data_IF_755780406209
#
_entry.id   IF_755780406209
#
_cell.length_a   1.000
_cell.length_b   1.000
_cell.length_c   1.000
_cell.angle_alpha   90.00
_cell.angle_beta   90.00
_cell.angle_gamma   90.00
#
_symmetry.space_group_name_H-M   'P 1'
#
loop_
_entity.id
_entity.type
_entity.pdbx_description
1 polymer ?
#
# COMPACT_ATOMS: atom_id res chain seq x y z
N UNK A 1 -30.11 9.58 -37.45
CA UNK A 1 -29.09 9.58 -36.07
C UNK A 1 -27.99 10.45 -36.48
N UNK A 2 -28.20 11.72 -35.41
CA UNK A 2 -27.45 13.31 -36.06
C UNK A 2 -26.35 13.35 -35.40
N UNK A 3 -24.98 13.59 -35.66
CA UNK A 3 -23.63 13.24 -35.03
C UNK A 3 -23.97 14.66 -33.70
N UNK A 4 -24.78 15.60 -33.44
CA UNK A 4 -24.80 16.51 -32.65
C UNK A 4 -24.87 15.92 -31.04
N UNK A 5 -25.04 14.36 -30.72
CA UNK A 5 -25.00 13.63 -29.50
C UNK A 5 -23.85 13.53 -28.83
N UNK A 6 -22.67 12.91 -29.90
CA UNK A 6 -21.51 12.63 -29.58
C UNK A 6 -20.88 13.70 -28.53
N UNK A 7 -20.72 14.94 -29.50
CA UNK A 7 -20.37 16.16 -28.92
C UNK A 7 -19.94 16.82 -27.14
N UNK A 8 -21.44 16.37 -26.98
CA UNK A 8 -21.88 17.04 -25.28
C UNK A 8 -21.03 16.11 -24.12
N UNK A 9 -20.76 14.79 -24.48
CA UNK A 9 -20.54 13.53 -24.04
C UNK A 9 -18.63 14.26 -23.43
N UNK A 10 -18.03 14.68 -24.75
CA UNK A 10 -16.63 14.90 -24.84
C UNK A 10 -16.61 16.56 -23.95
N UNK A 11 -17.18 17.32 -23.93
CA UNK A 11 -17.54 18.56 -23.25
C UNK A 11 -17.72 18.62 -21.86
N UNK A 12 -18.16 17.35 -21.25
CA UNK A 12 -18.90 17.29 -19.90
C UNK A 12 -17.65 16.51 -19.26
N UNK A 13 -16.71 15.78 -19.92
CA UNK A 13 -15.45 15.34 -19.37
C UNK A 13 -14.14 16.07 -19.16
N UNK A 14 -14.15 17.60 -20.09
CA UNK A 14 -13.02 18.14 -20.26
C UNK A 14 -13.36 19.54 -19.08
N UNK A 15 -14.44 19.89 -18.19
CA UNK A 15 -14.49 20.89 -16.92
C UNK A 15 -14.38 20.60 -15.87
N UNK A 16 -14.48 19.20 -15.69
CA UNK A 16 -13.59 18.34 -14.84
C UNK A 16 -12.18 18.01 -14.53
N UNK A 17 -11.59 18.63 -15.33
CA UNK A 17 -9.59 19.13 -15.14
C UNK A 17 -10.25 20.18 -15.35
N UNK A 18 -10.42 21.34 -14.87
CA UNK A 18 -10.16 22.61 -14.76
C UNK A 18 -10.31 23.82 -13.75
N UNK A 19 -10.98 23.14 -12.75
CA UNK A 19 -11.07 23.26 -11.21
C UNK A 19 -9.79 23.02 -10.07
N UNK A 20 -9.12 22.11 -10.53
CA UNK A 20 -7.95 21.07 -9.26
C UNK A 20 -7.14 22.08 -9.55
N UNK A 21 -6.72 22.60 -10.35
CA UNK A 21 -5.13 23.61 -10.64
C UNK A 21 -5.36 25.16 -9.73
N UNK A 22 -6.12 25.38 -8.97
CA UNK A 22 -6.26 27.12 -8.50
C UNK A 22 -6.98 26.22 -7.18
N UNK A 23 -6.90 25.22 -5.93
CA UNK A 23 -6.61 24.73 -4.65
C UNK A 23 -5.22 24.21 -4.31
N UNK A 24 -4.43 23.98 -5.61
CA UNK A 24 -2.70 23.95 -4.87
C UNK A 24 -1.72 24.46 -4.17
N UNK A 25 -2.80 25.81 -4.84
CA UNK A 25 -1.36 26.97 -3.98
C UNK A 25 -1.94 27.67 -2.83
N UNK A 26 -3.08 26.66 -2.09
CA UNK A 26 -3.64 27.75 -0.84
C UNK A 26 -3.43 26.91 0.37
N UNK A 27 -2.63 25.93 0.06
CA UNK A 27 -1.69 24.94 1.81
C UNK A 27 -0.67 25.11 1.87
N UNK A 28 -0.12 25.51 1.70
CA UNK A 28 1.24 26.19 1.93
C UNK A 28 1.66 27.40 2.87
N UNK A 29 0.64 27.80 2.79
CA UNK A 29 0.82 29.43 4.11
C UNK A 29 0.06 29.27 4.96
N UNK A 30 -1.24 27.99 5.65
CA UNK A 30 -1.82 27.70 6.71
C UNK A 30 -1.17 27.16 7.70
N UNK A 31 0.28 26.05 6.88
CA UNK A 31 0.96 25.59 7.92
C UNK A 31 1.84 26.43 9.22
N UNK A 32 1.72 27.70 9.25
CA UNK A 32 2.23 28.55 9.72
C UNK A 32 1.55 29.77 10.38
N UNK A 33 -0.09 29.20 10.82
CA UNK A 33 -0.52 30.32 11.93
C UNK A 33 -0.14 29.62 12.92
N UNK A 34 0.22 30.73 13.77
CA UNK A 34 1.09 30.62 15.22
C UNK A 34 0.03 30.22 16.31
N UNK A 35 -1.14 30.10 16.07
CA UNK A 35 -2.31 30.12 17.01
C UNK A 35 -3.10 28.68 17.55
N UNK A 36 -2.51 27.93 16.32
CA UNK A 36 -2.76 25.88 16.72
C UNK A 36 -1.89 25.54 17.76
N UNK A 37 -1.94 26.54 18.86
CA UNK A 37 -1.15 25.75 20.14
C UNK A 37 -1.96 24.41 20.48
N UNK A 38 -1.15 23.11 20.55
CA UNK A 38 -1.59 22.45 21.57
C UNK A 38 -2.44 21.32 21.33
N UNK A 39 -1.96 20.43 19.94
CA UNK A 39 -1.71 19.06 20.05
C UNK A 39 -0.75 18.25 19.66
N UNK A 40 -0.24 18.58 20.58
CA UNK A 40 1.21 17.85 20.79
C UNK A 40 1.11 16.29 21.34
N UNK A 41 0.57 15.76 20.52
CA UNK A 41 0.59 13.95 20.78
C UNK A 41 1.63 13.56 19.24
N UNK A 42 3.45 13.57 19.59
CA UNK A 42 3.95 13.21 18.71
C UNK A 42 3.37 11.05 18.34
N UNK A 43 2.78 11.31 17.37
CA UNK A 43 2.52 9.79 16.33
C UNK A 43 4.09 9.23 16.83
N UNK A 44 3.92 8.31 17.92
CA UNK A 44 5.64 7.75 17.98
C UNK A 44 5.63 7.02 16.94
N UNK A 45 6.55 7.48 15.99
CA UNK A 45 7.14 6.86 14.62
C UNK A 45 7.95 5.91 15.84
N UNK A 46 7.26 4.56 14.84
CA UNK A 46 7.86 3.21 15.42
C UNK A 46 9.65 2.78 15.26
N UNK A 47 9.78 2.30 16.23
CA UNK A 47 11.17 2.27 16.54
C UNK A 47 11.61 1.44 14.59
N UNK A 48 10.82 0.86 13.87
CA UNK A 48 11.20 -0.08 13.00
C UNK A 48 11.48 1.54 11.32
N UNK A 49 10.64 2.56 11.91
CA UNK A 49 10.95 3.53 11.32
C UNK A 49 12.07 4.46 10.74
N UNK A 50 12.12 4.88 12.20
CA UNK A 50 13.81 5.45 12.94
C UNK A 50 14.89 4.38 12.36
N UNK A 51 15.08 3.06 12.09
CA UNK A 51 15.92 1.93 11.86
C UNK A 51 15.89 2.27 10.19
N UNK A 52 14.63 2.08 9.63
CA UNK A 52 14.86 2.00 8.35
C UNK A 52 15.25 3.51 7.72
N UNK A 53 14.84 4.36 8.53
CA UNK A 53 15.13 6.10 7.81
C UNK A 53 16.96 6.02 8.20
N UNK A 54 17.57 5.79 9.21
CA UNK A 54 18.62 5.45 9.82
C UNK A 54 19.62 4.98 8.52
N UNK A 55 19.03 3.55 8.19
CA UNK A 55 19.70 2.39 7.14
C UNK A 55 19.60 3.07 6.18
N UNK A 56 18.23 3.69 5.35
CA UNK A 56 18.31 4.61 4.27
C UNK A 56 19.65 5.83 3.97
N UNK A 57 19.71 6.42 5.60
CA UNK A 57 20.89 7.28 5.43
C UNK A 57 22.16 7.04 5.62
N UNK A 58 22.49 5.82 6.43
CA UNK A 58 23.89 5.58 6.17
C UNK A 58 24.48 4.28 5.11
N UNK A 59 23.05 3.78 4.22
CA UNK A 59 23.60 3.22 2.95
C UNK A 59 24.13 1.81 3.54
N UNK A 60 23.96 1.09 4.24
CA UNK A 60 25.30 -0.04 4.50
C UNK A 60 23.94 -1.30 4.86
N UNK A 61 22.69 -1.37 4.09
CA UNK A 61 21.99 -2.43 4.04
C UNK A 61 22.92 -3.52 2.96
N UNK A 62 22.70 -4.81 3.30
CA UNK A 62 23.78 -5.69 2.53
C UNK A 62 22.36 -5.85 1.15
N UNK A 63 21.48 -5.61 0.90
CA UNK A 63 20.15 -5.28 -0.09
C UNK A 63 20.62 -3.97 -0.92
N UNK A 64 21.46 -2.75 -0.33
CA UNK A 64 20.34 -1.51 -0.54
C UNK A 64 19.34 -1.02 0.16
N UNK A 65 19.39 0.16 0.35
CA UNK A 65 18.14 0.85 0.46
C UNK A 65 16.82 0.46 -0.37
N UNK A 66 15.53 0.16 0.13
CA UNK A 66 14.32 0.05 -0.69
C UNK A 66 13.83 1.14 -1.52
N UNK A 67 13.64 0.93 -2.57
CA UNK A 67 13.39 1.49 -3.92
C UNK A 67 11.66 2.65 -3.11
N UNK A 68 12.24 4.38 -3.49
CA UNK A 68 10.85 4.89 -2.56
C UNK A 68 9.60 4.77 -3.20
N UNK A 69 9.53 4.41 -4.14
CA UNK A 69 7.92 4.16 -4.82
C UNK A 69 7.47 2.79 -4.41
N UNK A 70 8.43 2.08 -4.27
CA UNK A 70 7.77 0.51 -3.88
C UNK A 70 7.78 0.73 -2.46
N UNK A 71 8.41 1.59 -1.16
CA UNK A 71 7.67 1.57 -0.09
C UNK A 71 6.71 2.51 0.06
N UNK A 72 6.85 3.42 -0.47
CA UNK A 72 5.30 4.12 -0.12
C UNK A 72 4.27 3.65 -0.91
N UNK A 73 4.12 2.85 -2.18
CA UNK A 73 2.88 2.40 -2.29
C UNK A 73 2.53 1.69 -1.47
N UNK A 74 3.26 0.40 -1.33
CA UNK A 74 2.60 -0.82 -0.54
C UNK A 74 2.40 0.03 1.11
N UNK A 75 3.32 -0.18 1.86
CA UNK A 75 3.32 0.66 3.21
C UNK A 75 2.90 2.16 3.72
N UNK A 76 2.81 3.15 2.25
CA UNK A 76 1.95 4.35 2.82
C UNK A 76 0.59 4.15 1.79
N UNK A 77 0.79 4.71 0.59
CA UNK A 77 -0.26 5.02 -0.64
C UNK A 77 -1.36 4.10 -0.02
N UNK A 78 -1.50 2.71 -0.60
CA UNK A 78 -2.56 1.49 -0.88
C UNK A 78 -3.16 1.43 0.99
N UNK A 79 -2.01 1.57 1.81
CA UNK A 79 -2.60 0.97 3.10
C UNK A 79 -3.44 2.01 3.57
N UNK A 80 -2.90 3.63 3.18
CA UNK A 80 -4.04 4.65 3.98
C UNK A 80 -5.40 4.38 3.25
N UNK A 81 -5.20 4.36 1.57
CA UNK A 81 -6.66 4.17 0.65
C UNK A 81 -7.55 3.30 1.34
N UNK A 82 -6.84 1.99 1.64
CA UNK A 82 -7.47 0.66 2.54
C UNK A 82 -8.29 1.18 3.53
N UNK A 83 -7.47 1.47 4.44
CA UNK A 83 -7.87 2.26 5.78
C UNK A 83 -9.10 2.96 5.81
N UNK A 84 -9.11 4.06 4.42
CA UNK A 84 -10.31 5.25 4.07
C UNK A 84 -11.74 4.67 3.66
N UNK A 85 -11.77 3.41 3.17
CA UNK A 85 -12.55 2.48 2.03
C UNK A 85 -12.05 1.32 2.04
N UNK A 86 -12.15 0.09 2.76
CA UNK A 86 -11.80 -1.06 2.70
C UNK A 86 -12.03 -1.83 1.68
N UNK A 87 -13.87 -1.59 2.00
CA UNK A 87 -15.08 -2.27 1.03
C UNK A 87 -15.30 -2.11 -0.35
N UNK A 88 -15.12 -0.76 -0.28
CA UNK A 88 -14.81 -0.22 -1.55
C UNK A 88 -14.14 -0.39 -2.37
N UNK A 89 -11.98 -0.43 -2.09
CA UNK A 89 -10.97 -0.40 -2.22
C UNK A 89 -10.88 -2.00 -2.87
N UNK A 90 -11.39 -2.85 -1.69
CA UNK A 90 -11.10 -4.53 -1.96
C UNK A 90 -11.90 -4.57 -3.61
N UNK A 91 -13.40 -4.32 -3.31
CA UNK A 91 -14.14 -4.15 -4.47
C UNK A 91 -13.04 -4.30 -5.48
N UNK A 92 -12.86 -2.97 -5.55
CA UNK A 92 -11.86 -2.36 -7.19
C UNK A 92 -10.99 -2.71 -7.84
N UNK A 93 -10.06 -3.17 -6.80
CA UNK A 93 -8.81 -3.66 -6.63
C UNK A 93 -8.94 -5.43 -7.10
N UNK A 94 -10.08 -5.80 -6.76
CA UNK A 94 -10.32 -7.11 -7.30
C UNK A 94 -11.14 -7.35 -8.89
N UNK A 95 -11.41 -6.10 -9.39
CA UNK A 95 -12.57 -5.77 -10.42
C UNK A 95 -12.22 -5.81 -11.63
N UNK A 96 -12.33 -5.34 -12.91
CA UNK A 96 -11.91 -5.51 -14.10
C UNK A 96 -11.06 -4.25 -14.22
N UNK A 97 -11.27 -3.29 -13.48
CA UNK A 97 -10.70 -1.67 -12.92
C UNK A 97 -9.19 -2.00 -12.39
N UNK A 98 -9.08 -2.79 -12.01
CA UNK A 98 -8.44 -2.83 -10.79
C UNK A 98 -6.81 -2.84 -10.89
N UNK A 99 -6.56 -3.69 -12.31
CA UNK A 99 -5.03 -3.56 -12.49
C UNK A 99 -4.76 -1.63 -12.78
N UNK A 100 -5.87 -1.26 -13.78
CA UNK A 100 -5.41 0.28 -14.21
C UNK A 100 -4.98 0.74 -12.74
N UNK A 101 -6.25 0.97 -12.18
CA UNK A 101 -6.17 1.90 -10.91
C UNK A 101 -4.82 1.45 -10.19
N UNK A 102 -4.01 0.47 -9.64
CA UNK A 102 -3.42 0.27 -8.77
C UNK A 102 -1.71 0.43 -9.82
N UNK A 103 -1.99 0.85 -11.19
CA UNK A 103 -1.11 1.30 -11.98
C UNK A 103 -0.48 2.67 -11.72
N UNK A 104 -2.57 3.69 -12.02
CA UNK A 104 -2.07 5.02 -11.12
C UNK A 104 -1.73 5.34 -9.86
N UNK A 105 -1.79 4.33 -9.08
CA UNK A 105 -1.35 4.65 -7.55
C UNK A 105 0.03 4.25 -7.30
N UNK A 106 0.83 3.34 -8.30
CA UNK A 106 1.91 3.26 -8.37
C UNK A 106 3.09 4.29 -8.90
N UNK A 107 2.61 4.96 -10.39
CA UNK A 107 2.78 5.98 -10.83
C UNK A 107 2.68 7.12 -9.55
N UNK A 108 1.82 7.18 -8.69
CA UNK A 108 1.70 8.33 -8.21
C UNK A 108 2.63 7.66 -6.76
N UNK A 109 3.14 6.93 -6.20
CA UNK A 109 4.17 6.83 -5.22
C UNK A 109 5.48 7.20 -5.79
N UNK A 110 5.42 7.80 -6.94
CA UNK A 110 6.81 8.25 -7.63
C UNK A 110 7.11 9.86 -6.93
N UNK A 111 7.43 9.91 -5.43
CA UNK A 111 7.76 10.90 -5.36
C UNK A 111 9.05 11.64 -5.78
N UNK A 112 8.66 12.96 -5.73
CA UNK A 112 9.59 13.56 -6.80
C UNK A 112 11.23 13.80 -6.16
N UNK A 113 11.85 12.87 -7.12
CA UNK A 113 13.13 12.53 -6.73
C UNK A 113 13.83 11.17 -7.13
N UNK A 114 12.93 10.68 -7.34
CA UNK A 114 13.57 8.97 -7.87
C UNK A 114 13.62 9.25 -9.27
N UNK A 115 15.29 9.11 -9.84
CA UNK A 115 15.65 9.47 -11.24
C UNK A 115 15.30 7.81 -12.01
N UNK A 116 14.58 6.71 -11.46
CA UNK A 116 14.76 5.27 -12.21
C UNK A 116 13.34 4.46 -11.73
N UNK A 117 11.99 5.25 -12.26
CA UNK A 117 10.64 4.88 -11.78
C UNK A 117 10.62 3.33 -12.29
N UNK A 118 10.29 2.15 -11.15
CA UNK A 118 9.67 1.17 -11.61
C UNK A 118 9.08 0.93 -12.06
N UNK A 119 8.59 0.32 -13.02
CA UNK A 119 7.93 -0.16 -14.71
C UNK A 119 6.64 -1.00 -13.33
N UNK A 120 5.13 -0.18 -13.55
CA UNK A 120 4.10 -1.41 -12.62
C UNK A 120 4.07 -2.44 -13.38
N UNK A 121 4.71 -3.08 -13.72
CA UNK A 121 4.46 -4.59 -14.35
C UNK A 121 4.25 -5.45 -13.67
N UNK A 122 3.12 -5.92 -13.39
CA UNK A 122 2.56 -7.39 -12.64
C UNK A 122 1.94 -7.12 -11.17
N UNK A 123 1.56 -5.64 -11.24
CA UNK A 123 0.57 -5.20 -10.73
C UNK A 123 -0.94 -5.61 -10.78
N UNK A 124 -1.55 -6.53 -9.77
CA UNK A 124 -2.71 -7.55 -10.32
C UNK A 124 -3.72 -7.63 -8.48
N UNK A 125 -4.68 -7.31 -8.81
CA UNK A 125 -5.46 -7.59 -7.01
C UNK A 125 -6.21 -9.36 -7.91
N UNK A 126 -5.91 -9.41 -6.83
CA UNK A 126 -6.57 -11.35 -7.19
C UNK A 126 -7.52 -11.77 -6.16
N UNK A 127 -8.72 -12.20 -5.73
CA UNK A 127 -9.72 -11.99 -5.42
C UNK A 127 -9.45 -13.74 -4.92
N UNK A 128 -8.96 -14.29 -3.53
CA UNK A 128 -8.80 -15.51 -3.26
C UNK A 128 -9.80 -16.02 -2.33
N UNK A 129 -11.21 -15.15 -2.24
CA UNK A 129 -12.11 -15.55 -1.52
C UNK A 129 -11.69 -16.33 -0.17
N UNK A 130 -12.82 -15.79 1.15
CA UNK A 130 -12.77 -16.40 2.26
C UNK A 130 -14.06 -16.77 3.06
N UNK A 131 -14.30 -17.46 3.84
CA UNK A 131 -15.77 -18.44 4.41
C UNK A 131 -15.89 -17.16 5.19
N UNK A 132 -15.74 -16.31 5.46
CA UNK A 132 -16.19 -14.91 6.74
C UNK A 132 -15.68 -13.32 6.03
N UNK A 133 -15.70 -13.35 4.83
CA UNK A 133 -15.26 -12.18 4.40
C UNK A 133 -14.40 -12.21 3.24
N UNK A 134 -13.67 -10.55 2.94
CA UNK A 134 -13.07 -10.91 1.69
C UNK A 134 -11.79 -10.47 1.96
N UNK A 135 -10.75 -11.81 0.93
CA UNK A 135 -9.73 -11.59 0.82
C UNK A 135 -8.82 -11.17 -0.71
N UNK A 136 -8.15 -9.96 -0.65
CA UNK A 136 -7.81 -9.39 -1.67
C UNK A 136 -6.00 -9.58 -1.87
N UNK A 137 -5.39 -10.26 -2.37
CA UNK A 137 -3.51 -10.30 -2.48
C UNK A 137 -3.48 -9.38 -3.96
N UNK A 138 -2.71 -8.89 -3.62
CA UNK A 138 -1.94 -7.73 -4.66
C UNK A 138 -0.84 -7.95 -5.02
N UNK A 139 -0.34 -8.75 -6.12
CA UNK A 139 0.89 -8.95 -6.69
C UNK A 139 1.68 -7.57 -6.88
N UNK A 140 2.97 -7.81 -6.73
CA UNK A 140 3.67 -6.36 -6.73
C UNK A 140 5.27 -6.41 -7.58
N UNK A 141 5.54 -5.65 -8.35
CA UNK A 141 6.80 -5.36 -9.01
C UNK A 141 8.15 -6.39 -7.63
N UNK A 142 8.89 -7.15 -8.51
CA UNK A 142 9.79 -7.76 -7.93
C UNK A 142 10.50 -7.35 -7.16
N UNK A 143 10.30 -7.62 -5.74
CA UNK A 143 11.60 -6.86 -4.76
C UNK A 143 13.29 -6.98 -4.75
N UNK A 144 13.85 -6.02 -4.93
CA UNK A 144 15.13 -5.96 -4.68
C UNK A 144 16.00 -5.79 -3.48
N UNK A 145 15.23 -4.90 -2.43
CA UNK A 145 15.59 -4.67 -1.15
C UNK A 145 14.79 -4.84 0.10
N UNK A 146 15.30 -5.01 0.97
CA UNK A 146 14.79 -5.46 2.26
C UNK A 146 13.63 -4.77 2.94
N UNK A 147 12.85 -5.11 2.77
CA UNK A 147 11.18 -4.44 3.38
C UNK A 147 10.63 -4.05 1.87
N UNK A 148 10.98 -4.07 0.99
CA UNK A 148 10.21 -3.98 -0.15
C UNK A 148 9.39 -5.57 0.01
N UNK A 149 7.90 -4.99 -0.53
CA UNK A 149 6.83 -6.26 -1.06
C UNK A 149 7.16 -7.21 -1.74
N UNK A 150 6.77 -8.02 -1.69
CA UNK A 150 6.11 -9.42 -2.68
C UNK A 150 4.53 -8.85 -2.75
N UNK A 151 3.96 -8.73 -1.99
CA UNK A 151 2.88 -9.04 -1.72
C UNK A 151 1.82 -7.92 -0.86
N UNK A 152 1.00 -7.56 -1.26
CA UNK A 152 0.42 -7.57 0.00
C UNK A 152 -1.45 -7.79 -0.04
N UNK A 153 -1.58 -8.04 0.97
CA UNK A 153 -3.11 -8.65 1.56
C UNK A 153 -4.31 -8.15 2.06
N UNK A 154 -5.41 -7.35 1.11
CA UNK A 154 -6.78 -6.57 2.28
C UNK A 154 -7.54 -7.44 2.80
N UNK A 155 -7.85 -7.74 4.18
CA UNK A 155 -8.77 -8.37 4.66
C UNK A 155 -10.03 -7.50 5.26
N UNK A 156 -11.22 -7.76 5.17
CA UNK A 156 -12.05 -7.00 5.26
C UNK A 156 -13.24 -8.13 5.64
N UNK A 157 -12.85 -8.29 7.04
CA UNK A 157 -13.89 -9.24 7.15
C UNK A 157 -14.97 -9.13 7.65
N UNK A 158 -15.90 -10.10 7.74
CA UNK A 158 -18.17 -9.82 7.93
C UNK A 158 -17.74 -9.36 9.35
N UNK A 159 -16.95 -9.43 10.35
CA UNK A 159 -17.06 -9.20 12.19
C UNK A 159 -15.35 -8.81 12.01
N UNK A 160 -15.42 -7.45 12.84
CA UNK A 160 -14.10 -6.93 13.60
C UNK A 160 -13.68 -6.24 12.12
N UNK A 161 -12.39 -5.62 12.59
CA UNK A 161 -11.57 -4.70 11.97
C UNK A 161 -10.94 -4.59 10.69
N UNK A 162 -10.96 -4.43 9.68
CA UNK A 162 -10.16 -4.21 8.35
C UNK A 162 -8.55 -4.19 8.43
N UNK A 163 -7.90 -5.49 7.72
CA UNK A 163 -6.54 -5.78 8.27
C UNK A 163 -6.15 -6.19 7.26
N UNK A 164 -4.26 -5.45 6.84
CA UNK A 164 -3.45 -4.85 6.08
C UNK A 164 -2.02 -5.87 5.96
N UNK A 165 -1.68 -6.16 5.14
CA UNK A 165 -0.55 -7.22 5.79
C UNK A 165 0.65 -6.98 4.46
N UNK A 166 1.17 -7.55 4.76
CA UNK A 166 2.47 -7.10 3.41
C UNK A 166 3.56 -9.08 4.17
N UNK A 167 3.94 -9.28 2.34
CA UNK A 167 4.96 -10.28 2.32
C UNK A 167 6.07 -9.70 2.06
N UNK A 168 7.33 -9.25 2.66
CA UNK A 168 8.09 -8.31 2.65
C UNK A 168 9.43 -9.13 2.06
N UNK A 169 10.32 -8.87 1.53
CA UNK A 169 12.03 -9.43 1.09
C UNK A 169 12.06 -9.28 2.66
N UNK A 170 13.05 -10.14 3.32
CA UNK A 170 14.34 -10.23 3.95
C UNK A 170 15.38 -10.99 3.85
N UNK A 171 16.51 -11.00 4.84
CA UNK A 171 17.67 -11.64 4.85
C UNK A 171 17.48 -12.33 6.36
N UNK A 172 18.29 -13.50 5.80
CA UNK A 172 18.54 -14.53 7.53
C UNK A 172 19.93 -13.46 7.99
N UNK A 173 20.56 -14.39 9.19
CA UNK A 173 21.55 -13.96 9.60
C UNK A 173 23.02 -14.60 8.98
N UNK A 174 22.63 -15.48 7.29
CA UNK A 174 23.65 -15.76 6.72
C UNK A 174 23.73 -15.23 5.46
N UNK A 175 23.07 -14.10 5.16
CA UNK A 175 22.41 -13.55 3.93
C UNK A 175 21.65 -14.28 3.25
N UNK A 176 21.00 -15.25 3.32
CA UNK A 176 20.16 -15.74 2.58
C UNK A 176 18.63 -15.45 2.47
N UNK A 177 18.06 -14.83 1.40
CA UNK A 177 16.86 -14.40 1.31
C UNK A 177 15.68 -15.27 1.79
N UNK A 178 14.76 -14.50 2.29
CA UNK A 178 13.66 -15.18 2.81
C UNK A 178 12.80 -14.14 3.10
N UNK A 179 11.38 -14.63 2.73
CA UNK A 179 9.94 -13.39 3.20
C UNK A 179 9.51 -13.17 4.61
N UNK A 180 9.30 -12.49 4.89
CA UNK A 180 8.70 -12.02 5.93
C UNK A 180 7.35 -11.92 5.94
N UNK A 181 6.66 -11.94 6.92
CA UNK A 181 5.37 -11.92 7.22
C UNK A 181 5.06 -10.84 8.00
N UNK A 182 4.52 -9.30 7.57
CA UNK A 182 3.98 -8.30 8.44
C UNK A 182 2.72 -7.76 8.28
N UNK A 183 2.18 -7.54 9.39
CA UNK A 183 0.82 -6.75 9.80
C UNK A 183 1.02 -5.15 9.68
N UNK A 184 -0.22 -4.51 9.26
CA UNK A 184 -0.25 -2.86 9.26
C UNK A 184 -1.41 -2.94 10.67
N UNK A 185 -1.75 -2.36 12.08
CA UNK A 185 -2.57 -2.18 12.58
C UNK A 185 -2.58 -1.45 13.80
N UNK A 186 -3.17 -0.47 14.03
CA UNK A 186 -3.32 0.90 14.76
C UNK A 186 -2.44 1.38 14.16
N UNK A 187 -1.81 2.10 12.96
CA UNK A 187 -0.63 2.56 12.58
C UNK A 187 0.76 2.14 13.03
N UNK A 188 0.77 0.88 14.10
CA UNK A 188 2.15 -0.20 14.47
C UNK A 188 2.11 -0.92 13.04
N UNK A 189 3.44 -1.44 12.68
CA UNK A 189 4.00 -2.42 11.92
C UNK A 189 4.35 -3.38 12.23
N UNK A 190 3.79 -4.94 12.57
CA UNK A 190 4.30 -6.00 13.52
C UNK A 190 5.09 -7.40 12.25
N UNK A 191 5.77 -7.42 12.76
CA UNK A 191 6.70 -8.14 12.11
C UNK A 191 6.48 -9.86 12.40
N UNK A 192 5.83 -10.78 12.04
CA UNK A 192 5.50 -12.08 12.45
C UNK A 192 6.80 -13.18 12.58
N UNK A 193 7.89 -12.31 11.86
CA UNK A 193 8.94 -13.85 11.63
C UNK A 193 8.98 -13.95 9.88
N UNK A 194 9.36 -15.15 9.86
CA UNK A 194 9.12 -16.12 8.57
C UNK A 194 7.71 -15.96 7.92
N UNK A 195 7.84 -15.53 6.89
CA UNK A 195 7.09 -15.50 5.78
C UNK A 195 6.91 -17.18 5.00
N UNK A 196 5.48 -17.41 4.55
CA UNK A 196 5.77 -18.31 3.09
C UNK A 196 6.35 -17.95 1.83
N UNK A 197 6.65 -18.75 0.95
CA UNK A 197 6.95 -18.62 -0.59
C UNK A 197 6.04 -17.45 -0.96
N UNK A 198 6.90 -16.35 -1.55
CA UNK A 198 5.98 -15.56 -2.65
C UNK A 198 5.12 -15.84 -3.64
N UNK A 199 4.07 -16.61 -2.98
CA UNK A 199 2.68 -17.58 -4.06
C UNK A 199 1.49 -16.91 -3.42
N UNK A 200 0.77 -16.39 -3.99
CA UNK A 200 -0.81 -16.12 -3.66
C UNK A 200 -1.12 -17.11 -2.90
N UNK A 201 -1.82 -18.19 -2.99
CA UNK A 201 -2.49 -19.19 -2.26
C UNK A 201 -1.81 -19.65 -1.22
N UNK A 202 -0.18 -19.67 -1.00
CA UNK A 202 0.18 -19.80 0.20
C UNK A 202 0.62 -18.15 1.37
N UNK A 203 0.73 -17.34 0.38
CA UNK A 203 0.24 -15.91 1.00
C UNK A 203 -0.75 -15.95 1.84
N UNK A 204 -2.17 -16.22 1.00
CA UNK A 204 -3.52 -16.06 1.68
C UNK A 204 -3.99 -16.92 2.95
N UNK A 205 -3.44 -17.86 2.33
CA UNK A 205 -3.04 -19.13 3.74
C UNK A 205 -2.51 -18.60 4.97
N UNK A 206 -1.16 -18.23 5.03
CA UNK A 206 -1.05 -17.40 6.37
C UNK A 206 -1.48 -16.43 6.45
N UNK A 207 -2.17 -15.57 5.60
CA UNK A 207 -3.01 -14.40 6.29
C UNK A 207 -4.31 -14.51 7.53
N UNK A 208 -4.45 -16.37 6.90
CA UNK A 208 -6.15 -16.85 7.04
C UNK A 208 -5.78 -16.88 8.35
N UNK A 209 -4.58 -17.38 8.80
CA UNK A 209 -4.09 -18.27 9.90
C UNK A 209 -4.07 -17.15 11.18
N UNK A 210 -3.48 -15.75 10.38
CA UNK A 210 -3.80 -14.46 11.44
C UNK A 210 -5.34 -14.55 12.19
N UNK A 211 -6.01 -14.34 10.86
CA UNK A 211 -7.45 -13.47 11.05
C UNK A 211 -8.64 -14.40 11.51
N UNK A 212 -8.44 -15.61 11.12
CA UNK A 212 -9.44 -16.50 11.97
C UNK A 212 -9.17 -16.57 13.72
N UNK A 213 -10.51 -16.56 14.62
CA UNK A 213 -10.03 -16.39 15.80
C UNK A 213 -9.23 -17.66 16.59
N UNK A 214 -8.21 -17.63 17.46
CA UNK A 214 -8.34 -18.54 17.82
C UNK A 214 -9.51 -19.75 18.23
N UNK A 215 -9.70 -20.52 17.69
CA UNK A 215 -11.04 -21.84 18.16
C UNK A 215 -10.77 -21.62 19.26
N UNK A 216 -11.90 -21.22 20.37
CA UNK A 216 -11.79 -21.15 21.67
C UNK A 216 -12.14 -22.67 22.05
N UNK A 217 -10.95 -23.01 22.59
CA UNK A 217 -10.66 -24.33 23.56
C UNK A 217 -11.34 -24.30 25.02
#
# INVERSE_FOLDING_TARGET
MSGWTIALIIFGLLMLAGAGVVLARRRHDELNDPKLGDLDHPVEQTWEEREIEAMLADGSSPAGSPRAQHYDFAHLLLRRRFFEDPSGLARLVAGEDGETFLQAMWNEAMASGEVDPIPPRGLKGTLVGGARGVLVVVDLPRPRAMTEAHQVALVVPEQGDPRYFTLELGFDEDDHQRTVLCEWRDGAHMNFGDGPAPDIEAFAAAVRAKVEPESAN
#
